data_IF_565179864925
#
_entry.id   IF_565179864925
#
_cell.length_a   1.000
_cell.length_b   1.000
_cell.length_c   1.000
_cell.angle_alpha   90.00
_cell.angle_beta   90.00
_cell.angle_gamma   90.00
#
_symmetry.space_group_name_H-M   'P 1'
#
loop_
_entity.id
_entity.type
_entity.pdbx_description
1 polymer ?
#
# COMPACT_ATOMS: atom_id res chain seq x y z
N UNK A 1 -35.50 2.09 -5.23
CA UNK A 1 -34.35 3.62 -5.84
C UNK A 1 -32.46 3.56 -5.31
N UNK A 2 -31.94 2.68 -6.04
CA UNK A 2 -30.56 2.77 -5.44
C UNK A 2 -29.85 4.05 -5.54
N UNK A 3 -29.25 4.44 -4.19
CA UNK A 3 -28.05 5.69 -3.93
C UNK A 3 -27.07 5.57 -4.71
N UNK A 4 -26.99 6.47 -6.58
CA UNK A 4 -25.88 6.20 -6.80
C UNK A 4 -24.57 6.75 -6.43
N UNK A 5 -23.84 6.13 -5.45
CA UNK A 5 -22.60 6.39 -5.34
C UNK A 5 -21.87 7.03 -6.28
N UNK A 6 -21.50 7.87 -7.00
CA UNK A 6 -20.63 9.39 -7.44
C UNK A 6 -19.28 9.13 -6.64
N UNK A 7 -18.32 8.28 -6.61
CA UNK A 7 -16.95 8.65 -6.34
C UNK A 7 -16.34 8.98 -7.05
N UNK A 8 -15.62 10.05 -6.92
CA UNK A 8 -14.70 10.86 -7.62
C UNK A 8 -13.62 9.94 -8.26
N UNK A 9 -13.22 10.13 -9.37
CA UNK A 9 -12.21 9.44 -10.04
C UNK A 9 -10.48 10.06 -9.40
N UNK A 10 -11.06 11.05 -9.10
CA UNK A 10 -9.57 11.72 -8.54
C UNK A 10 -9.21 11.50 -7.20
N UNK A 11 -9.83 11.81 -6.43
CA UNK A 11 -10.58 11.17 -4.83
C UNK A 11 -9.69 10.00 -4.51
N UNK A 12 -9.97 8.59 -5.45
CA UNK A 12 -9.54 7.71 -5.95
C UNK A 12 -8.03 7.52 -5.87
N UNK A 13 -7.32 7.97 -7.40
CA UNK A 13 -5.79 8.26 -7.60
C UNK A 13 -4.93 8.55 -6.33
N UNK A 14 -5.92 10.09 -5.56
CA UNK A 14 -5.50 10.39 -4.12
C UNK A 14 -5.42 9.35 -3.44
N UNK A 15 -5.93 8.85 -3.08
CA UNK A 15 -6.35 7.89 -2.19
C UNK A 15 -4.93 6.73 -2.22
N UNK A 16 -5.01 5.87 -3.63
CA UNK A 16 -3.72 5.35 -4.28
C UNK A 16 -2.60 5.98 -3.91
N UNK A 17 -2.70 7.06 -4.45
CA UNK A 17 -1.29 8.02 -3.84
C UNK A 17 -0.70 8.00 -2.71
N UNK A 18 -1.51 8.09 -1.97
CA UNK A 18 -1.03 8.10 -0.09
C UNK A 18 -0.58 6.42 0.32
N UNK A 19 -1.47 5.43 -0.46
CA UNK A 19 -1.28 4.28 -0.03
C UNK A 19 -0.12 4.18 -0.40
N UNK A 20 0.92 3.99 -1.45
CA UNK A 20 1.96 3.82 -1.88
C UNK A 20 2.85 4.90 -1.52
N UNK A 21 2.52 6.16 -0.99
CA UNK A 21 3.09 6.92 -0.30
C UNK A 21 3.96 5.73 1.20
N UNK A 22 2.40 5.27 1.72
CA UNK A 22 2.52 4.85 3.08
C UNK A 22 3.00 3.48 3.29
N UNK A 23 3.03 3.20 2.18
CA UNK A 23 4.17 1.92 1.70
C UNK A 23 5.89 2.15 1.70
N UNK A 24 6.19 2.73 0.46
CA UNK A 24 7.02 3.36 0.97
C UNK A 24 7.68 3.99 2.26
N UNK A 25 6.78 5.05 3.01
CA UNK A 25 7.72 5.17 4.56
C UNK A 25 7.45 4.15 5.19
N UNK A 26 6.50 3.13 5.30
CA UNK A 26 6.59 1.78 6.15
C UNK A 26 8.06 0.96 5.85
N UNK A 27 8.65 0.92 4.22
CA UNK A 27 9.70 -0.19 3.98
C UNK A 27 10.96 0.70 4.57
N UNK A 28 10.56 1.80 4.25
CA UNK A 28 11.63 2.77 4.19
C UNK A 28 12.52 3.22 6.32
N UNK A 29 11.59 2.99 6.60
CA UNK A 29 11.53 3.62 8.09
C UNK A 29 11.81 2.32 8.71
N UNK A 30 11.54 0.90 8.05
CA UNK A 30 12.01 -0.68 8.59
C UNK A 30 13.21 -0.34 8.31
N UNK A 31 13.50 -0.55 7.21
CA UNK A 31 14.92 -0.39 6.40
C UNK A 31 16.36 0.38 7.66
N UNK A 32 15.84 1.86 7.68
CA UNK A 32 16.72 2.65 8.68
C UNK A 32 16.61 2.15 9.73
N UNK A 33 15.70 1.56 10.69
CA UNK A 33 15.73 1.37 12.13
C UNK A 33 16.64 -0.25 11.85
N UNK A 34 15.93 -1.51 11.02
CA UNK A 34 16.49 -2.87 11.30
C UNK A 34 17.68 -3.15 11.21
N UNK A 35 18.50 -2.04 10.47
CA UNK A 35 20.04 -2.51 10.38
C UNK A 35 20.97 -2.32 11.61
N UNK A 36 20.01 -1.69 12.56
CA UNK A 36 20.26 -1.26 14.08
C UNK A 36 19.92 -2.77 15.51
N UNK A 37 18.88 -3.01 14.95
CA UNK A 37 18.09 -3.87 15.89
C UNK A 37 18.71 -5.50 16.23
N UNK A 38 19.79 -6.26 15.18
CA UNK A 38 20.34 -7.31 15.83
C UNK A 38 21.72 -6.88 16.70
N UNK A 39 20.97 -8.26 17.54
CA UNK A 39 21.93 -8.05 18.87
C UNK A 39 22.77 -8.93 18.56
N UNK A 40 24.53 -8.97 18.40
CA UNK A 40 25.07 -10.07 17.83
C UNK A 40 24.99 -11.00 19.67
N UNK A 41 25.54 -12.13 18.83
CA UNK A 41 25.84 -13.29 20.34
C UNK A 41 26.63 -13.05 21.22
N UNK A 42 27.37 -12.46 20.54
CA UNK A 42 28.75 -12.02 21.57
C UNK A 42 28.61 -10.93 22.29
N UNK A 43 27.63 -10.30 22.35
CA UNK A 43 27.21 -8.81 22.93
C UNK A 43 26.52 -9.31 24.01
N UNK A 44 25.84 -10.75 24.47
CA UNK A 44 25.19 -11.42 25.64
C UNK A 44 26.32 -12.43 26.33
N UNK A 45 27.35 -12.02 26.17
CA UNK A 45 28.68 -12.54 27.25
C UNK A 45 28.35 -14.08 27.22
N UNK A 46 28.75 -14.32 28.87
CA UNK A 46 28.17 -15.76 29.06
C UNK A 46 27.36 -15.97 29.97
N UNK A 47 26.32 -15.36 29.81
CA UNK A 47 24.76 -15.08 30.20
C UNK A 47 23.91 -16.73 30.35
N UNK A 48 23.67 -17.10 31.25
CA UNK A 48 22.81 -18.67 30.67
C UNK A 48 21.78 -18.38 30.05
N UNK A 49 21.80 -19.25 29.06
CA UNK A 49 20.30 -19.00 27.99
C UNK A 49 20.89 -18.03 26.63
N UNK A 50 22.00 -17.28 27.07
CA UNK A 50 22.38 -16.66 25.74
C UNK A 50 21.30 -16.94 24.50
N UNK A 51 22.68 -18.41 24.08
CA UNK A 51 21.57 -18.54 22.66
C UNK A 51 20.48 -18.89 22.25
N UNK A 52 19.70 -18.73 23.29
CA UNK A 52 18.24 -19.19 23.19
C UNK A 52 17.87 -17.31 22.94
N UNK A 53 18.43 -16.45 23.95
CA UNK A 53 18.07 -15.21 23.99
C UNK A 53 17.75 -14.38 22.44
N UNK A 54 19.85 -14.76 22.08
CA UNK A 54 19.72 -14.77 20.32
C UNK A 54 18.92 -15.16 19.58
N UNK A 55 18.25 -16.36 19.54
CA UNK A 55 17.87 -17.04 18.42
C UNK A 55 16.06 -16.48 18.83
N UNK A 56 15.84 -16.28 19.67
CA UNK A 56 14.00 -15.66 20.09
C UNK A 56 14.32 -13.75 19.34
N UNK A 57 15.32 -13.43 19.40
CA UNK A 57 15.42 -12.25 19.10
C UNK A 57 15.49 -11.94 17.27
N UNK A 58 16.25 -12.83 16.83
CA UNK A 58 16.62 -12.99 15.74
C UNK A 58 15.32 -13.43 15.09
N UNK A 59 14.24 -14.41 15.79
CA UNK A 59 12.89 -14.67 14.92
C UNK A 59 12.02 -13.23 15.19
N UNK A 60 11.72 -12.85 16.23
CA UNK A 60 11.51 -11.37 16.32
C UNK A 60 11.41 -10.28 15.20
N UNK A 61 12.66 -10.48 14.93
CA UNK A 61 13.35 -9.99 13.92
C UNK A 61 12.83 -10.09 12.46
N UNK A 62 12.45 -11.49 12.10
CA UNK A 62 12.19 -11.93 11.10
C UNK A 62 10.34 -11.49 11.58
N UNK A 63 9.99 -11.98 12.34
CA UNK A 63 8.62 -12.10 12.19
C UNK A 63 8.03 -10.39 12.00
N UNK A 64 9.11 -9.09 12.51
CA UNK A 64 8.80 -7.83 12.17
C UNK A 64 8.71 -7.39 10.40
N UNK A 65 9.94 -8.58 10.12
CA UNK A 65 10.11 -8.35 8.79
C UNK A 65 9.32 -8.52 8.05
N UNK A 66 9.06 -9.05 8.00
CA UNK A 66 7.62 -9.91 7.07
C UNK A 66 6.10 -9.34 7.15
N UNK A 67 5.81 -9.25 9.05
CA UNK A 67 4.80 -8.13 9.05
C UNK A 67 4.50 -7.02 8.21
N UNK A 68 5.83 -6.03 8.04
CA UNK A 68 5.75 -4.94 7.69
C UNK A 68 5.90 -4.95 6.50
N UNK A 69 6.51 -5.93 5.25
CA UNK A 69 6.73 -6.46 4.20
C UNK A 69 5.03 -6.69 3.42
N UNK A 70 4.60 -7.64 4.33
CA UNK A 70 2.69 -7.76 4.09
C UNK A 70 2.18 -6.42 3.86
N UNK A 71 2.29 -5.77 4.99
CA UNK A 71 1.79 -4.42 4.96
C UNK A 71 1.72 -3.68 4.22
N UNK A 72 3.30 -3.69 3.61
CA UNK A 72 3.33 -2.63 2.30
C UNK A 72 2.66 -3.34 0.59
N UNK A 73 3.25 -4.61 0.35
CA UNK A 73 2.13 -5.47 -0.01
C UNK A 73 0.77 -4.73 -0.45
N UNK A 74 0.03 -5.11 0.83
CA UNK A 74 -1.21 -4.74 1.13
C UNK A 74 -1.56 -3.58 0.22
N UNK A 75 -0.82 -2.50 0.82
CA UNK A 75 -1.17 -1.27 0.27
C UNK A 75 -1.12 -0.91 -0.99
N UNK A 76 0.00 -1.78 -1.66
CA UNK A 76 0.40 -1.60 -3.08
C UNK A 76 -0.99 -2.26 -3.84
N UNK A 77 -1.33 -3.50 -3.65
CA UNK A 77 -2.84 -3.93 -3.97
C UNK A 77 -3.98 -2.77 -4.07
N UNK A 78 -3.97 -2.04 -2.44
CA UNK A 78 -4.90 -1.61 -2.68
C UNK A 78 -5.29 -0.47 -3.09
N UNK A 79 -3.96 0.24 -3.52
CA UNK A 79 -3.36 1.27 -4.37
C UNK A 79 -3.71 1.31 -6.24
N UNK A 80 -3.61 -0.57 -6.21
CA UNK A 80 -3.84 -0.61 -7.27
C UNK A 80 -5.65 -1.11 -7.71
N UNK A 81 -6.12 -1.54 -6.98
CA UNK A 81 -7.76 -1.68 -7.24
C UNK A 81 -8.31 -0.23 -7.23
N UNK A 82 -7.79 0.85 -6.22
CA UNK A 82 -7.98 2.05 -6.62
C UNK A 82 -8.12 2.49 -7.69
N UNK A 83 -7.24 2.37 -8.75
CA UNK A 83 -6.22 3.29 -9.91
C UNK A 83 -7.13 2.63 -10.91
N UNK A 84 -7.10 1.28 -11.11
CA UNK A 84 -7.95 0.61 -11.67
C UNK A 84 -9.92 0.97 -11.77
N UNK A 85 -9.90 1.17 -10.68
CA UNK A 85 -11.83 1.76 -10.26
C UNK A 85 -11.43 3.26 -11.20
N UNK A 86 -10.55 4.05 -10.63
CA UNK A 86 -10.60 5.13 -11.09
C UNK A 86 -10.69 4.98 -12.76
N UNK A 87 -9.87 4.36 -13.25
CA UNK A 87 -9.66 4.05 -15.04
C UNK A 87 -11.11 3.71 -15.45
N UNK A 88 -11.77 3.13 -15.17
CA UNK A 88 -12.79 2.22 -14.93
C UNK A 88 -13.89 3.30 -15.36
N UNK A 89 -13.87 4.67 -14.43
CA UNK A 89 -15.06 5.50 -14.41
C UNK A 89 -14.81 6.34 -15.23
N UNK A 90 -13.04 6.72 -15.66
CA UNK A 90 -13.14 7.35 -16.45
C UNK A 90 -13.31 7.05 -17.94
N UNK A 91 -13.18 5.87 -18.03
CA UNK A 91 -13.87 5.34 -19.62
C UNK A 91 -14.64 4.99 -19.77
N UNK A 92 -15.88 5.18 -18.59
CA UNK A 92 -17.44 5.38 -18.23
C UNK A 92 -17.81 6.35 -19.04
N UNK A 93 -17.31 8.05 -18.32
CA UNK A 93 -17.57 8.93 -18.66
C UNK A 93 -17.27 9.17 -20.25
N UNK A 94 -15.85 9.23 -20.44
CA UNK A 94 -15.73 9.07 -21.69
C UNK A 94 -16.50 8.68 -22.82
N UNK A 95 -17.05 7.41 -22.20
CA UNK A 95 -18.16 6.89 -23.03
C UNK A 95 -19.75 7.58 -23.28
N UNK A 96 -19.76 7.78 -21.88
CA UNK A 96 -20.99 8.01 -21.94
C UNK A 96 -21.09 9.69 -22.73
N UNK A 97 -19.86 10.67 -22.33
CA UNK A 97 -19.77 11.94 -22.98
C UNK A 97 -19.73 11.39 -24.99
N UNK A 98 -19.36 10.67 -25.43
CA UNK A 98 -19.12 10.35 -26.74
C UNK A 98 -20.62 9.79 -27.20
N UNK A 99 -21.48 9.33 -26.22
CA UNK A 99 -22.70 9.01 -26.49
C UNK A 99 -23.88 10.09 -26.68
N UNK A 100 -23.81 11.31 -25.83
CA UNK A 100 -24.42 12.16 -25.63
C UNK A 100 -23.98 13.32 -26.43
N UNK A 101 -22.83 13.36 -26.55
CA UNK A 101 -22.62 14.36 -27.77
C UNK A 101 -22.60 14.46 -29.01
N UNK A 102 -22.73 13.06 -29.59
CA UNK A 102 -23.26 12.76 -30.66
C UNK A 102 -24.38 12.98 -31.11
N UNK A 103 -25.20 12.59 -29.67
CA UNK A 103 -26.79 13.60 -29.65
C UNK A 103 -27.15 14.76 -29.79
N UNK A 104 -25.57 15.40 -29.66
CA UNK A 104 -25.85 17.33 -30.08
C UNK A 104 -25.55 17.21 -31.84
N UNK A 105 -26.05 16.52 -32.86
CA UNK A 105 -25.50 16.98 -34.14
C UNK A 105 -25.85 18.42 -34.21
N UNK A 106 -25.13 18.90 -35.04
CA UNK A 106 -25.29 20.08 -35.47
C UNK A 106 -26.71 20.57 -35.52
N UNK A 107 -27.28 21.54 -34.71
CA UNK A 107 -28.42 21.70 -34.75
C UNK A 107 -28.74 23.79 -35.15
N UNK A 108 -28.18 23.73 -36.48
CA UNK A 108 -28.68 24.64 -37.57
C UNK A 108 -28.22 25.72 -37.44
#
# INVERSE_FOLDING_TARGET
MGKEIRVDPSTLVDLATASLAAADRAGARYRAGFRHLPVPSSALGDLPAAAGVAHTADGLLADAHDAVSSLAAALEVDADALLRTAFAYRAADVAADSRLGGSRGPGR
#
